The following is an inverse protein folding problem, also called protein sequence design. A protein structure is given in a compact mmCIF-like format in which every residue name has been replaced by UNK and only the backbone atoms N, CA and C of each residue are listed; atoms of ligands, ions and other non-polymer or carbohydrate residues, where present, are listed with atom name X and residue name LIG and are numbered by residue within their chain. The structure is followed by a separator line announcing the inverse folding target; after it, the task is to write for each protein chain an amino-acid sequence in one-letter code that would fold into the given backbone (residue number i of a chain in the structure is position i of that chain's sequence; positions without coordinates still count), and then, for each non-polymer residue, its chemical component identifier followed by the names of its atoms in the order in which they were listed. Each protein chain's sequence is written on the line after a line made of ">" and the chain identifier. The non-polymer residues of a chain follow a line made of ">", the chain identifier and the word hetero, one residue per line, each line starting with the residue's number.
data_IF_977789805931
#
_entry.id   IF_977789805931
#
_cell.length_a   1.000
_cell.length_b   1.000
_cell.length_c   1.000
_cell.angle_alpha   90.00
_cell.angle_beta   90.00
_cell.angle_gamma   90.00
#
_symmetry.space_group_name_H-M   'P 1'
#
loop_
_entity.id
_entity.type
_entity.pdbx_description
1 polymer ?
#
# COMPACT_ATOMS: atom_id res chain seq x y z
N UNK A 1 16.07 20.03 -7.62
CA UNK A 1 16.66 18.90 -8.00
C UNK A 1 15.67 17.90 -7.17
N UNK A 2 15.80 16.64 -8.64
CA UNK A 2 14.92 15.83 -8.17
C UNK A 2 14.69 15.18 -7.19
N UNK A 3 13.79 14.67 -7.03
CA UNK A 3 13.06 14.30 -5.40
C UNK A 3 13.38 12.26 -5.42
N UNK A 4 13.58 12.11 -6.35
CA UNK A 4 14.15 10.82 -6.17
C UNK A 4 15.19 9.97 -7.18
N UNK A 5 15.77 9.25 -7.36
CA UNK A 5 16.43 8.60 -8.58
C UNK A 5 16.03 7.28 -9.10
N UNK A 6 15.91 6.81 -10.04
CA UNK A 6 15.63 5.54 -10.80
C UNK A 6 16.87 4.39 -10.29
N UNK A 7 16.34 3.22 -9.96
CA UNK A 7 17.45 2.21 -9.61
C UNK A 7 17.14 1.32 -10.85
N UNK A 8 18.73 0.55 -11.05
CA UNK A 8 18.90 -0.54 -12.16
C UNK A 8 18.49 -1.86 -11.15
N UNK A 9 16.95 -2.11 -11.64
CA UNK A 9 16.68 -3.81 -11.51
C UNK A 9 17.20 -5.04 -12.21
N UNK A 10 18.14 -4.52 -13.23
CA UNK A 10 18.86 -5.74 -13.36
C UNK A 10 19.77 -6.42 -12.85
N UNK A 11 19.94 -6.30 -11.86
CA UNK A 11 21.02 -6.65 -10.64
C UNK A 11 20.13 -7.12 -9.54
N UNK A 12 18.71 -7.06 -9.56
CA UNK A 12 18.47 -8.17 -8.39
C UNK A 12 17.63 -9.52 -9.52
N UNK A 13 18.15 -10.62 -9.40
CA UNK A 13 17.41 -12.29 -10.31
C UNK A 13 16.07 -12.14 -9.81
N UNK A 14 15.57 -11.72 -8.53
CA UNK A 14 14.46 -12.13 -7.78
C UNK A 14 13.29 -11.21 -8.25
N UNK A 15 14.09 -9.52 -8.81
CA UNK A 15 13.11 -8.78 -9.10
C UNK A 15 12.16 -9.38 -10.38
N UNK A 16 10.79 -9.04 -10.55
CA UNK A 16 9.98 -9.73 -11.39
C UNK A 16 9.15 -8.54 -11.76
N UNK A 17 8.36 -7.26 -11.75
CA UNK A 17 7.73 -6.49 -11.61
C UNK A 17 8.37 -5.66 -12.92
N UNK A 18 7.02 -5.56 -13.68
CA UNK A 18 7.37 -4.95 -14.70
C UNK A 18 7.27 -2.93 -14.61
N UNK A 19 7.48 -2.71 -13.34
CA UNK A 19 7.23 -1.35 -13.12
C UNK A 19 8.52 -0.47 -12.79
N UNK A 20 8.98 0.46 -13.09
CA UNK A 20 10.22 1.38 -12.90
C UNK A 20 10.40 1.44 -11.43
N UNK A 21 11.49 1.26 -11.44
CA UNK A 21 11.95 1.13 -9.39
C UNK A 21 12.71 2.56 -9.24
N UNK A 22 12.06 3.57 -8.47
CA UNK A 22 13.01 4.28 -8.23
C UNK A 22 13.15 4.57 -6.22
N UNK A 23 13.70 5.09 -6.10
CA UNK A 23 14.19 5.88 -4.51
C UNK A 23 14.05 7.03 -4.75
N UNK A 24 13.47 7.88 -2.88
CA UNK A 24 13.82 8.84 -2.90
C UNK A 24 14.79 9.65 -2.24
N UNK A 25 15.00 10.33 -2.77
CA UNK A 25 16.60 11.66 -2.54
C UNK A 25 16.85 11.65 -1.11
N UNK A 26 16.07 12.02 -0.02
CA UNK A 26 16.07 12.36 0.92
C UNK A 26 15.87 10.79 2.23
N UNK A 27 17.67 9.61 1.79
CA UNK A 27 17.12 8.54 2.92
C UNK A 27 17.04 8.98 4.62
N UNK A 28 18.02 10.20 4.53
CA UNK A 28 18.49 9.97 6.10
C UNK A 28 17.04 10.73 6.53
N UNK A 29 16.28 11.51 6.56
CA UNK A 29 14.73 11.88 7.05
C UNK A 29 13.70 10.72 7.49
N UNK A 30 13.84 9.79 6.25
CA UNK A 30 12.99 8.81 6.40
C UNK A 30 13.09 7.63 7.84
N UNK A 31 15.09 7.51 7.64
CA UNK A 31 15.37 7.18 9.02
C UNK A 31 15.00 7.74 10.24
N UNK A 32 15.69 8.84 10.23
CA UNK A 32 15.54 9.42 11.46
C UNK A 32 13.90 9.33 11.91
N UNK A 33 13.25 9.44 11.20
CA UNK A 33 11.52 9.35 11.55
C UNK A 33 10.63 8.10 11.48
N UNK A 34 11.65 7.34 10.78
CA UNK A 34 11.33 5.19 11.21
C UNK A 34 11.63 5.17 12.87
N UNK A 35 13.26 5.69 12.70
CA UNK A 35 13.56 5.24 14.63
C UNK A 35 12.63 5.71 15.57
N UNK A 36 12.08 7.35 15.11
CA UNK A 36 11.93 7.92 16.08
C UNK A 36 10.19 7.42 16.23
N UNK A 37 9.53 7.01 15.66
CA UNK A 37 8.45 6.32 15.62
C UNK A 37 7.92 4.71 16.38
N UNK A 38 9.83 4.08 16.11
CA UNK A 38 10.10 2.77 16.82
C UNK A 38 10.22 3.07 18.20
N UNK A 39 11.07 3.84 18.85
CA UNK A 39 11.10 4.59 19.86
C UNK A 39 10.25 5.21 20.72
N UNK A 40 9.00 6.20 19.87
CA UNK A 40 7.95 6.43 21.00
C UNK A 40 7.08 5.22 21.31
N UNK A 41 6.59 4.25 19.75
CA UNK A 41 5.89 3.40 19.91
C UNK A 41 6.61 2.22 20.78
N UNK A 42 7.31 2.07 21.23
CA UNK A 42 7.83 0.83 22.08
C UNK A 42 8.92 0.91 23.20
N UNK A 43 8.76 0.21 24.39
CA UNK A 43 9.61 0.07 25.27
C UNK A 43 11.53 -0.35 24.76
N UNK A 44 11.84 0.26 25.58
CA UNK A 44 13.45 -0.37 25.59
C UNK A 44 14.15 -1.25 25.71
N UNK A 45 14.66 -2.18 24.67
CA UNK A 45 14.78 -3.48 24.81
C UNK A 45 13.62 -4.54 24.57
N UNK A 46 12.70 -3.97 24.64
CA UNK A 46 11.70 -5.11 24.46
C UNK A 46 11.48 -6.31 23.14
N UNK A 47 11.06 -7.07 22.82
CA UNK A 47 10.72 -8.03 21.83
C UNK A 47 10.02 -6.95 20.42
N UNK A 48 9.24 -6.07 20.70
CA UNK A 48 8.61 -5.65 19.98
C UNK A 48 9.44 -4.33 18.96
N UNK A 49 10.29 -3.75 19.95
CA UNK A 49 11.30 -2.98 19.48
C UNK A 49 12.36 -3.62 18.72
N UNK A 50 13.16 -5.10 19.19
CA UNK A 50 13.71 -5.51 18.50
C UNK A 50 13.41 -6.19 16.93
N UNK A 51 11.92 -6.45 17.07
CA UNK A 51 11.23 -7.11 15.61
C UNK A 51 10.64 -6.01 14.72
N UNK A 52 10.57 -4.62 15.41
CA UNK A 52 10.43 -3.20 14.57
C UNK A 52 11.50 -2.72 13.93
N UNK A 53 12.88 -3.06 14.68
CA UNK A 53 14.09 -2.73 13.80
C UNK A 53 14.99 -3.49 12.69
N UNK A 54 14.18 -4.95 13.17
CA UNK A 54 14.44 -6.25 12.41
C UNK A 54 14.28 -6.04 11.00
N UNK A 55 13.13 -5.37 10.75
CA UNK A 55 12.31 -5.06 9.36
C UNK A 55 13.25 -4.05 8.88
N UNK A 56 13.61 -3.18 9.37
CA UNK A 56 14.91 -2.23 8.82
C UNK A 56 16.30 -2.62 8.72
N UNK A 57 16.62 -4.02 8.75
CA UNK A 57 17.68 -4.33 8.83
C UNK A 57 18.84 -4.75 7.35
N UNK A 58 17.50 -4.89 6.51
CA UNK A 58 17.96 -5.03 4.70
C UNK A 58 18.39 -3.64 4.13
N UNK A 59 19.30 -4.00 2.79
CA UNK A 59 19.90 -2.74 2.24
C UNK A 59 18.98 -1.75 1.38
N UNK A 60 17.62 -2.31 1.35
CA UNK A 60 16.71 -1.96 0.95
C UNK A 60 15.96 -0.87 1.87
N UNK A 61 16.12 0.39 1.67
CA UNK A 61 15.00 1.27 2.45
C UNK A 61 13.48 1.49 1.82
N UNK A 62 13.08 0.69 2.76
CA UNK A 62 11.19 0.94 2.60
C UNK A 62 10.42 1.96 2.30
N UNK A 63 10.75 3.08 2.95
CA UNK A 63 9.69 4.44 2.38
C UNK A 63 10.24 4.71 1.46
N UNK A 64 11.22 5.24 1.26
CA UNK A 64 12.34 5.17 0.34
C UNK A 64 11.71 4.76 -1.19
N UNK A 65 11.33 3.89 -1.45
CA UNK A 65 11.08 2.85 -2.49
C UNK A 65 9.20 3.08 -2.69
N UNK A 66 8.66 2.89 -1.70
CA UNK A 66 7.51 2.88 -1.53
C UNK A 66 6.77 4.45 -2.03
N UNK A 67 7.30 5.67 -1.38
CA UNK A 67 7.33 6.96 -1.51
C UNK A 67 8.58 7.78 -2.37
N UNK A 68 8.87 7.73 -3.28
CA UNK A 68 9.78 8.18 -4.22
C UNK A 68 9.53 9.05 -4.68
N UNK A 69 8.75 9.90 -4.90
CA UNK A 69 7.68 10.70 -5.32
C UNK A 69 7.56 11.71 -4.27
N UNK A 70 7.25 11.61 -2.96
CA UNK A 70 6.64 12.30 -2.02
C UNK A 70 7.44 13.36 -1.42
N UNK A 71 7.00 14.30 -0.91
CA UNK A 71 7.57 15.40 -0.39
C UNK A 71 8.52 14.75 1.04
N UNK A 72 9.49 15.48 1.22
CA UNK A 72 10.05 15.25 2.65
C UNK A 72 9.73 15.76 3.61
N UNK A 73 8.84 16.46 3.97
CA UNK A 73 8.49 16.89 4.79
C UNK A 73 7.10 16.30 5.61
N UNK A 74 6.39 15.89 4.58
CA UNK A 74 5.13 14.88 4.77
C UNK A 74 5.45 13.87 4.89
N UNK A 75 6.44 12.92 4.09
CA UNK A 75 7.24 11.95 4.40
C UNK A 75 7.70 11.01 5.22
N UNK A 76 8.23 12.19 6.11
CA UNK A 76 8.26 11.95 7.31
C UNK A 76 7.21 11.43 8.49
N UNK A 77 5.48 12.11 7.96
CA UNK A 77 4.93 11.56 8.84
C UNK A 77 3.78 10.90 8.02
N UNK A 78 4.41 10.53 6.87
CA UNK A 78 3.94 8.45 6.79
C UNK A 78 4.36 7.31 7.29
N UNK A 79 5.67 8.05 7.19
CA UNK A 79 6.52 6.61 7.93
C UNK A 79 6.53 7.03 9.52
N UNK A 80 5.93 8.37 10.35
CA UNK A 80 6.09 7.98 11.58
C UNK A 80 4.53 7.49 11.86
N UNK A 81 3.59 7.47 11.21
CA UNK A 81 2.53 6.57 11.18
C UNK A 81 1.94 5.45 10.56
N UNK A 82 2.99 4.85 9.16
CA UNK A 82 2.59 3.64 9.39
C UNK A 82 3.88 2.63 10.28
N UNK A 83 4.81 3.29 11.02
CA UNK A 83 5.51 2.51 11.37
C UNK A 83 4.50 2.20 13.01
N UNK A 84 4.25 3.18 13.51
CA UNK A 84 3.45 3.28 14.42
C UNK A 84 1.81 2.14 13.82
N UNK A 85 1.98 2.02 13.23
CA UNK A 85 0.43 1.08 12.59
C UNK A 85 1.18 -0.11 12.65
N UNK A 86 2.63 -0.57 12.08
CA UNK A 86 3.34 -1.45 12.12
C UNK A 86 3.17 -2.16 13.51
N UNK A 87 3.92 -1.47 14.24
CA UNK A 87 3.86 -1.74 15.74
C UNK A 87 2.81 -2.22 16.22
N UNK A 88 1.58 -1.18 15.88
CA UNK A 88 0.56 -1.91 17.29
C UNK A 88 0.20 -3.27 16.21
N UNK A 89 -0.11 -3.44 15.04
CA UNK A 89 -0.11 -4.90 14.54
C UNK A 89 0.18 -5.53 15.11
N UNK A 90 1.98 -5.57 14.77
CA UNK A 90 2.46 -7.00 14.96
C UNK A 90 2.40 -7.36 16.69
N UNK A 91 2.01 -6.36 17.44
CA UNK A 91 1.97 -6.82 19.10
C UNK A 91 0.37 -7.26 18.77
N UNK A 92 -0.38 -6.96 17.94
CA UNK A 92 -2.16 -7.31 17.91
C UNK A 92 -2.06 -8.74 17.66
N UNK A 93 -1.37 -8.84 16.66
CA UNK A 93 -1.50 -10.47 16.06
C UNK A 93 -1.19 -11.31 16.60
N UNK A 94 -0.33 -11.29 18.09
CA UNK A 94 -0.50 -12.28 19.14
C UNK A 94 -1.44 -12.08 20.46
N UNK A 95 -2.71 -11.68 20.35
CA UNK A 95 -3.40 -11.19 20.93
C UNK A 95 -5.10 -12.29 20.86
N UNK A 96 -5.57 -11.97 21.39
CA UNK A 96 -6.95 -12.55 21.36
C UNK A 96 -7.35 -11.65 20.70
N UNK A 97 -8.57 -12.51 19.56
CA UNK A 97 -9.19 -10.85 18.79
C UNK A 97 -10.37 -10.03 19.22
N UNK A 98 -10.75 -10.42 20.53
CA UNK A 98 -11.27 -9.34 20.97
C UNK A 98 -10.60 -8.23 21.91
N UNK A 99 -9.08 -8.98 22.42
CA UNK A 99 -8.11 -7.98 22.78
C UNK A 99 -7.61 -6.97 21.57
N UNK A 100 -7.39 -7.30 20.71
CA UNK A 100 -6.91 -6.61 19.68
C UNK A 100 -7.94 -5.88 19.15
N UNK A 101 -9.25 -5.95 18.71
CA UNK A 101 -10.13 -4.73 18.48
C UNK A 101 -10.44 -4.33 19.23
N UNK A 102 -10.19 -4.14 21.12
CA UNK A 102 -10.24 -3.21 21.99
C UNK A 102 -8.84 -1.95 21.73
N UNK A 103 -8.10 -2.92 21.11
CA UNK A 103 -6.54 -1.74 21.74
C UNK A 103 -6.72 -0.95 20.05
N UNK A 104 -7.45 -1.49 18.94
CA UNK A 104 -7.97 -0.66 17.58
C UNK A 104 -8.83 0.00 17.98
N UNK A 105 -9.96 0.31 18.86
CA UNK A 105 -10.48 1.08 19.38
C UNK A 105 -9.96 2.41 19.70
N UNK A 106 -8.99 1.43 20.85
CA UNK A 106 -8.24 2.92 21.67
C UNK A 106 -7.40 3.48 20.66
N UNK A 107 -6.46 3.15 20.10
CA UNK A 107 -5.85 3.67 19.18
C UNK A 107 -6.87 5.28 17.85
N UNK A 108 -7.96 3.96 17.73
CA UNK A 108 -8.81 4.73 16.77
C UNK A 108 -9.26 6.26 17.74
N UNK A 109 -9.28 6.54 18.77
CA UNK A 109 -9.93 7.58 19.18
C UNK A 109 -8.74 8.65 19.12
N UNK A 110 -7.29 8.30 18.87
CA UNK A 110 -6.46 9.07 18.69
C UNK A 110 -6.49 10.26 17.79
N UNK A 111 -7.06 9.63 16.36
CA UNK A 111 -7.31 10.58 15.39
C UNK A 111 -8.79 11.86 16.05
N UNK A 112 -9.25 11.67 16.62
CA UNK A 112 -10.58 12.39 17.12
C UNK A 112 -10.32 13.54 18.52
N UNK A 113 -10.05 14.69 18.30
CA UNK A 113 -10.15 15.30 19.42
C UNK A 113 -10.69 14.82 20.52
N UNK A 114 -11.66 14.52 20.79
CA UNK A 114 -13.05 14.91 21.60
C UNK A 114 -12.92 13.49 22.42
N UNK A 115 -12.13 12.57 22.00
CA UNK A 115 -10.91 11.40 22.99
C UNK A 115 -10.21 11.99 24.01
N UNK A 116 -9.45 13.32 23.75
CA UNK A 116 -7.98 13.78 23.96
C UNK A 116 -7.99 13.52 25.41
N UNK A 117 -9.53 13.44 26.56
CA UNK A 117 -9.75 13.24 27.91
C UNK A 117 -9.87 11.91 28.00
N UNK A 118 -10.34 11.05 27.12
CA UNK A 118 -10.40 10.02 27.46
C UNK A 118 -9.16 9.16 28.20
N UNK A 119 -9.61 8.35 29.47
CA UNK A 119 -8.33 8.03 29.91
C UNK A 119 -8.18 6.53 29.85
N UNK A 120 -8.82 5.82 29.13
CA UNK A 120 -8.38 4.76 28.44
C UNK A 120 -7.37 3.75 27.74
N UNK A 121 -6.63 4.02 27.92
CA UNK A 121 -4.70 3.75 27.06
C UNK A 121 -4.84 2.31 26.46
N UNK A 122 -5.59 1.33 26.60
CA UNK A 122 -5.54 -0.24 26.42
C UNK A 122 -4.42 -0.61 27.14
N UNK A 123 -3.47 -2.19 26.92
CA UNK A 123 -2.82 -2.41 27.74
C UNK A 123 -1.25 -2.37 26.74
N UNK A 124 -1.90 -1.92 25.70
CA UNK A 124 -0.64 -1.56 24.85
C UNK A 124 -0.37 -0.24 23.88
N UNK A 125 -1.98 0.10 23.78
CA UNK A 125 -1.92 1.69 23.15
C UNK A 125 -1.26 2.87 23.94
N UNK A 126 -0.95 3.25 25.26
CA UNK A 126 -1.22 4.36 26.01
C UNK A 126 -0.08 5.42 25.17
N UNK A 127 1.38 4.61 24.71
CA UNK A 127 2.58 5.55 24.22
C UNK A 127 1.87 6.41 22.60
N UNK A 128 1.43 4.88 22.34
CA UNK A 128 1.28 5.00 20.74
C UNK A 128 -0.10 5.95 20.76
N UNK A 129 -1.22 6.09 21.68
CA UNK A 129 -2.28 7.40 21.18
C UNK A 129 -1.76 8.49 21.56
N UNK A 130 -0.96 8.81 22.83
CA UNK A 130 -0.41 10.35 23.18
C UNK A 130 0.17 10.88 21.43
N UNK A 131 1.56 9.42 21.20
CA UNK A 131 2.33 10.13 19.74
C UNK A 131 1.58 10.58 18.55
N UNK A 132 0.31 9.37 18.37
CA UNK A 132 -0.56 9.79 17.24
C UNK A 132 -1.49 10.81 17.49
N UNK A 133 -2.28 11.24 18.54
CA UNK A 133 -2.60 12.48 18.44
C UNK A 133 -1.52 13.45 18.67
N UNK A 134 -0.46 13.91 18.59
CA UNK A 134 0.57 14.52 18.66
C UNK A 134 0.78 14.66 16.89
N UNK A 135 0.86 13.81 16.39
CA UNK A 135 1.12 13.56 14.62
C UNK A 135 0.17 14.12 14.15
N UNK A 136 -1.35 14.06 14.58
CA UNK A 136 -2.54 14.60 14.07
C UNK A 136 -2.78 15.99 14.07
N UNK A 137 -2.04 16.25 15.48
CA UNK A 137 -1.93 18.18 15.13
C UNK A 137 -1.01 18.63 14.09
N UNK A 138 0.16 18.19 13.88
CA UNK A 138 1.35 18.46 13.49
C UNK A 138 0.60 18.27 11.74
N UNK A 139 -0.04 17.20 11.41
CA UNK A 139 -0.16 16.93 9.88
C UNK A 139 -1.45 17.65 9.46
N UNK A 140 -2.87 18.17 10.68
CA UNK A 140 -3.03 19.01 10.32
C UNK A 140 -3.24 20.38 10.25
N UNK A 141 -1.87 21.08 10.71
CA UNK A 141 -1.11 22.26 10.82
C UNK A 141 -0.31 22.33 9.43
N UNK A 142 0.25 21.15 8.96
CA UNK A 142 1.07 21.07 7.90
C UNK A 142 0.08 21.16 6.31
N UNK A 143 -1.02 20.34 6.48
CA UNK A 143 -2.07 20.43 5.41
C UNK A 143 -2.97 20.48 5.60
N UNK A 144 -4.23 21.25 6.16
CA UNK A 144 -5.43 21.34 6.86
C UNK A 144 -6.54 21.02 5.76
N UNK A 145 -6.21 20.83 4.26
CA UNK A 145 -7.01 20.63 3.23
C UNK A 145 -7.50 19.29 3.41
N UNK A 146 -6.24 18.66 3.03
CA UNK A 146 -6.48 17.24 2.40
C UNK A 146 -6.22 15.97 4.16
N UNK A 147 -5.99 17.17 4.99
CA UNK A 147 -5.64 15.72 6.27
C UNK A 147 -6.73 15.38 6.53
N UNK A 148 -7.72 16.26 6.50
CA UNK A 148 -9.33 15.44 7.20
C UNK A 148 -9.74 14.19 6.45
N UNK A 149 -9.38 13.89 4.99
CA UNK A 149 -9.41 12.81 4.37
C UNK A 149 -8.78 11.71 5.14
N UNK A 150 -7.42 11.58 4.90
CA UNK A 150 -6.65 10.52 5.30
C UNK A 150 -7.16 10.20 6.92
N UNK A 151 -7.43 11.37 7.42
CA UNK A 151 -7.82 10.93 9.13
C UNK A 151 -8.98 9.65 9.00
N UNK A 152 -9.64 10.18 7.89
CA UNK A 152 -11.06 9.39 7.70
C UNK A 152 -10.53 8.14 7.13
N UNK A 153 -9.80 7.98 6.23
CA UNK A 153 -9.24 6.62 5.76
C UNK A 153 -8.91 5.86 6.78
N UNK A 154 -7.73 6.37 7.76
CA UNK A 154 -7.11 5.43 9.13
C UNK A 154 -8.21 5.32 10.06
N UNK A 155 -9.41 6.35 10.00
CA UNK A 155 -10.18 5.53 11.08
C UNK A 155 -11.28 4.35 11.02
N UNK A 156 -11.46 4.27 9.27
CA UNK A 156 -12.07 3.30 8.79
C UNK A 156 -11.09 1.99 8.71
N UNK A 157 -9.87 2.13 8.69
CA UNK A 157 -8.72 1.34 8.85
C UNK A 157 -8.59 0.19 10.31
N UNK A 158 -8.85 1.54 10.92
CA UNK A 158 -8.41 0.82 12.45
C UNK A 158 -10.05 0.21 12.78
N UNK A 159 -10.79 1.20 12.87
CA UNK A 159 -12.49 0.14 12.79
C UNK A 159 -12.90 -0.99 11.80
N UNK A 160 -12.09 -0.97 11.22
CA UNK A 160 -12.63 -2.62 9.86
C UNK A 160 -11.41 -3.77 9.84
N UNK A 161 -10.60 -3.61 10.48
CA UNK A 161 -9.21 -4.38 10.01
C UNK A 161 -9.27 -5.55 10.41
N UNK A 162 -9.71 -5.83 12.28
CA UNK A 162 -9.76 -6.93 12.88
C UNK A 162 -11.51 -7.09 12.72
N UNK A 163 -12.75 -5.97 12.18
CA UNK A 163 -14.25 -6.51 12.58
C UNK A 163 -14.66 -7.01 11.73
N UNK A 164 -14.37 -7.40 10.49
CA UNK A 164 -15.04 -7.95 9.34
C UNK A 164 -14.30 -9.05 9.14
N UNK A 165 -14.80 -10.32 8.44
CA UNK A 165 -14.12 -11.22 8.14
C UNK A 165 -13.25 -10.89 6.66
N UNK A 166 -12.71 -10.86 6.44
CA UNK A 166 -11.74 -10.62 4.97
C UNK A 166 -12.80 -10.56 3.66
N UNK A 167 -13.83 -9.63 3.51
CA UNK A 167 -14.12 -9.33 2.69
C UNK A 167 -14.39 -7.54 2.19
N UNK A 168 -13.46 -6.81 3.26
CA UNK A 168 -13.09 -5.43 2.64
C UNK A 168 -11.98 -5.15 2.72
N UNK A 169 -12.03 -3.97 1.58
CA UNK A 169 -10.58 -3.61 0.47
C UNK A 169 -9.65 -2.04 2.00
N UNK A 170 -9.67 -2.56 3.13
CA UNK A 170 -9.47 -1.43 3.70
C UNK A 170 -8.06 -0.95 4.06
N UNK A 171 -7.02 -1.94 4.30
CA UNK A 171 -5.71 -1.77 4.21
C UNK A 171 -5.55 -1.26 2.97
N UNK A 172 -5.60 -1.47 1.85
CA UNK A 172 -5.48 -1.13 0.40
C UNK A 172 -5.78 0.41 0.35
N UNK A 173 -6.96 0.90 0.97
CA UNK A 173 -7.07 2.36 0.67
C UNK A 173 -5.98 3.42 1.18
N UNK A 174 -5.48 3.00 2.49
CA UNK A 174 -4.97 3.88 3.23
C UNK A 174 -3.35 4.14 2.90
N UNK A 175 -2.57 2.87 1.93
CA UNK A 175 -1.23 3.56 1.58
C UNK A 175 -1.87 3.81 -0.03
N UNK A 176 -2.16 4.03 -0.60
CA UNK A 176 -2.89 4.67 -1.73
C UNK A 176 -2.67 6.24 -1.19
N UNK A 177 -3.58 6.86 -0.09
CA UNK A 177 -4.01 7.98 0.54
C UNK A 177 -2.92 8.51 1.01
N UNK A 178 -1.49 8.25 1.44
CA UNK A 178 -0.48 8.17 1.81
C UNK A 178 0.18 8.74 0.99
N UNK A 179 0.31 8.22 -0.32
CA UNK A 179 1.08 8.23 -1.37
C UNK A 179 0.53 9.27 -2.33
N UNK A 180 -0.66 9.93 -1.88
CA UNK A 180 -1.32 10.91 -2.83
C UNK A 180 -1.31 12.09 -1.86
N UNK A 181 -1.21 12.30 -0.45
CA UNK A 181 -1.53 13.13 0.59
C UNK A 181 0.28 13.26 0.16
N UNK A 182 1.25 12.51 0.33
CA UNK A 182 2.96 13.33 0.59
C UNK A 182 2.72 13.20 -0.84
N UNK A 183 2.63 13.28 -1.82
CA UNK A 183 3.08 13.89 -3.40
C UNK A 183 1.97 15.68 -4.16
N UNK A 184 1.44 15.81 -2.78
CA UNK A 184 0.24 16.65 -3.13
C UNK A 184 -0.82 16.37 -4.32
N UNK A 185 -1.09 15.00 -4.28
CA UNK A 185 -2.08 14.38 -5.26
C UNK A 185 -3.73 14.96 -4.87
N UNK A 186 -4.09 15.53 -5.20
CA UNK A 186 -5.26 16.07 -4.90
C UNK A 186 -5.98 15.72 -6.02
N UNK A 187 -6.68 14.67 -5.99
CA UNK A 187 -8.01 14.53 -6.99
C UNK A 187 -9.87 15.25 -6.44
N UNK A 188 -10.04 15.49 -7.50
CA UNK A 188 -12.04 15.54 -7.47
C UNK A 188 -12.45 14.56 -7.44
N UNK A 189 -13.59 14.48 -7.13
CA UNK A 189 -14.29 13.12 -6.73
C UNK A 189 -14.35 11.82 -8.01
N UNK A 190 -14.63 12.69 -9.32
CA UNK A 190 -14.92 12.41 -10.47
C UNK A 190 -12.88 11.78 -11.20
N UNK A 191 -12.35 12.43 -10.70
CA UNK A 191 -10.76 11.97 -10.79
C UNK A 191 -10.47 10.87 -10.38
N UNK A 192 -10.69 10.78 -8.94
CA UNK A 192 -11.20 9.53 -7.73
C UNK A 192 -11.59 8.62 -8.61
N UNK A 193 -12.85 8.55 -9.48
CA UNK A 193 -13.65 7.51 -9.52
C UNK A 193 -13.56 7.00 -11.02
N UNK A 194 -12.65 7.38 -11.85
CA UNK A 194 -11.78 7.70 -13.36
C UNK A 194 -10.58 6.42 -12.55
N UNK A 195 -10.43 6.62 -11.37
CA UNK A 195 -8.44 6.21 -11.05
C UNK A 195 -8.84 4.94 -10.07
N UNK A 196 -9.98 4.33 -9.24
CA UNK A 196 -10.49 3.57 -8.82
C UNK A 196 -10.25 2.16 -9.13
N UNK A 197 -10.84 1.83 -10.13
CA UNK A 197 -10.45 0.46 -10.85
C UNK A 197 -8.65 0.51 -10.63
N UNK A 198 -8.06 1.29 -11.52
CA UNK A 198 -6.86 1.34 -11.34
C UNK A 198 -6.11 1.14 -10.18
N UNK A 199 -6.31 1.91 -9.03
CA UNK A 199 -5.99 1.86 -7.42
C UNK A 199 -6.41 0.41 -6.71
N UNK A 200 -7.40 -0.14 -7.05
CA UNK A 200 -7.89 -1.07 -6.61
C UNK A 200 -7.02 -2.51 -7.02
N UNK A 201 -6.52 -2.08 -8.18
CA UNK A 201 -5.50 -3.19 -9.07
C UNK A 201 -4.23 -3.28 -8.92
N UNK A 202 -3.88 -1.96 -8.31
CA UNK A 202 -2.10 -2.22 -8.01
C UNK A 202 -2.29 -2.23 -6.43
N UNK A 203 -3.29 -2.07 -5.26
CA UNK A 203 -3.28 -2.89 -4.20
C UNK A 203 -3.34 -4.39 -4.09
N UNK A 204 -4.17 -5.11 -5.20
CA UNK A 204 -4.16 -6.68 -5.29
C UNK A 204 -2.54 -6.92 -5.93
N UNK A 205 -1.88 -6.25 -6.35
CA UNK A 205 -0.86 -6.31 -6.84
C UNK A 205 0.34 -6.19 -4.78
N UNK A 206 0.06 -5.13 -4.65
CA UNK A 206 0.84 -4.66 -3.12
C UNK A 206 0.56 -5.90 -2.27
N UNK A 207 -0.77 -6.15 -2.03
CA UNK A 207 -1.27 -7.62 -1.06
C UNK A 207 -0.95 -8.83 -1.30
N UNK A 208 -0.92 -8.74 -2.51
CA UNK A 208 -0.54 -10.49 -3.11
C UNK A 208 1.22 -10.62 -3.08
N UNK A 209 1.88 -9.97 -2.80
CA UNK A 209 3.67 -9.44 -3.16
C UNK A 209 3.93 -9.55 -2.09
N UNK A 210 2.69 -8.42 -1.09
CA UNK A 210 3.34 -8.90 0.63
C UNK A 210 3.05 -10.35 0.99
N UNK A 211 2.00 -10.81 0.58
CA UNK A 211 1.35 -12.71 0.79
C UNK A 211 2.89 -13.42 0.54
N UNK A 212 3.41 -12.98 -1.03
CA UNK A 212 4.79 -14.07 -1.71
C UNK A 212 5.55 -13.95 -0.51
N UNK A 213 6.28 -12.92 -0.28
CA UNK A 213 7.68 -12.48 0.30
C UNK A 213 7.39 -12.84 1.88
N UNK A 214 6.20 -12.64 2.88
CA UNK A 214 5.87 -12.52 3.70
C UNK A 214 5.94 -14.31 4.27
N UNK A 215 5.08 -14.80 3.69
CA UNK A 215 5.14 -16.16 3.84
C UNK A 215 5.99 -16.81 4.70
N UNK A 216 7.42 -16.35 4.32
CA UNK A 216 8.56 -17.13 5.15
C UNK A 216 8.49 -17.56 6.58
N UNK A 217 8.26 -16.25 7.01
CA UNK A 217 7.99 -16.02 8.49
C UNK A 217 6.57 -16.46 8.53
N UNK A 218 5.52 -15.89 7.72
CA UNK A 218 4.11 -16.39 8.75
C UNK A 218 3.75 -17.73 8.77
N UNK A 219 4.24 -18.51 7.90
CA UNK A 219 4.05 -20.09 8.19
C UNK A 219 4.26 -20.65 9.41
N UNK A 220 5.41 -20.24 10.26
CA UNK A 220 5.57 -20.69 11.66
C UNK A 220 4.75 -19.96 12.78
N UNK A 221 4.28 -18.59 12.08
CA UNK A 221 3.21 -18.07 13.58
C UNK A 221 1.97 -19.25 14.01
N UNK A 222 1.68 -19.31 15.47
CA UNK A 222 0.90 -20.25 16.13
C UNK A 222 -0.04 -19.28 15.95
N UNK A 223 -0.76 -18.90 15.03
CA UNK A 223 -2.07 -18.07 14.81
C UNK A 223 -2.87 -19.19 14.68
N UNK A 224 -4.74 -19.18 14.89
CA UNK A 224 -5.57 -20.07 14.76
C UNK A 224 -6.07 -19.40 13.35
N UNK A 225 -5.13 -18.49 12.78
CA UNK A 225 -5.78 -18.06 11.59
C UNK A 225 -4.64 -17.46 10.71
N UNK A 226 -4.28 -17.84 8.93
CA UNK A 226 -3.11 -17.20 7.99
C UNK A 226 -4.04 -16.72 7.35
N UNK A 227 -3.60 -15.14 7.48
CA UNK A 227 -4.04 -14.41 6.49
C UNK A 227 -3.25 -14.21 5.40
N UNK A 228 -2.88 -15.08 4.47
CA UNK A 228 -1.97 -15.62 3.56
C UNK A 228 -2.45 -16.31 2.07
N UNK A 229 -2.37 -15.81 1.20
CA UNK A 229 -2.90 -16.31 -0.11
C UNK A 229 -2.48 -17.71 -0.32
N UNK A 230 -1.24 -17.67 0.12
CA UNK A 230 -0.44 -19.45 -0.31
C UNK A 230 -1.11 -20.47 0.27
N UNK A 231 -1.29 -20.58 1.77
CA UNK A 231 -2.51 -21.42 2.21
C UNK A 231 -3.65 -21.67 1.96
N UNK A 232 -4.27 -20.94 1.06
CA UNK A 232 -5.56 -21.12 0.44
C UNK A 232 -5.41 -21.20 -1.18
N UNK A 233 -4.65 -21.25 -1.50
CA UNK A 233 -4.11 -21.36 -3.45
C UNK A 233 -3.84 -22.83 -2.77
N UNK A 234 -2.71 -23.37 -1.88
CA UNK A 234 -2.27 -25.11 -1.33
C UNK A 234 -3.81 -25.80 -1.17
N UNK A 235 -4.55 -25.55 -0.72
CA UNK A 235 -6.01 -25.88 -0.26
C UNK A 235 -6.75 -26.37 -1.35
N UNK A 236 -6.75 -25.38 -1.95
CA UNK A 236 -7.98 -25.12 -2.49
C UNK A 236 -7.92 -25.73 -4.46
N UNK A 237 -6.18 -25.79 -4.47
CA UNK A 237 -6.01 -26.71 -5.87
C UNK A 237 -4.84 -27.72 -5.96
N UNK A 238 -4.95 -28.11 -4.39
CA UNK A 238 -4.49 -29.05 -3.97
C UNK A 238 -2.74 -29.49 -4.32
N UNK A 239 -2.42 -28.01 -4.63
CA UNK A 239 -0.75 -28.07 -5.04
C UNK A 239 -0.08 -27.90 -3.82
N UNK A 240 1.42 -28.91 -3.59
CA UNK A 240 2.36 -28.18 -3.02
C UNK A 240 2.75 -26.57 -2.80
N UNK A 241 3.53 -26.44 -1.88
CA UNK A 241 3.87 -25.07 -1.20
C UNK A 241 4.95 -24.37 -2.58
N UNK A 242 5.83 -25.26 -3.09
CA UNK A 242 6.20 -24.64 -4.55
C UNK A 242 5.26 -24.22 -5.66
N UNK A 243 4.70 -24.80 -5.85
CA UNK A 243 3.81 -24.57 -6.85
C UNK A 243 2.75 -23.45 -6.64
N UNK A 244 2.35 -23.50 -5.55
CA UNK A 244 1.36 -22.23 -4.97
C UNK A 244 2.05 -20.91 -5.35
N UNK A 245 3.45 -21.14 -5.00
CA UNK A 245 4.42 -19.76 -4.78
C UNK A 245 4.65 -19.30 -6.19
N UNK A 246 4.47 -20.92 -7.30
CA UNK A 246 4.70 -19.96 -8.61
C UNK A 246 3.50 -19.45 -9.18
N UNK A 247 2.27 -19.89 -8.63
CA UNK A 247 0.70 -19.98 -9.37
C UNK A 247 1.07 -18.34 -8.51
N UNK A 248 0.97 -17.93 -7.13
CA UNK A 248 1.08 -16.61 -6.92
C UNK A 248 2.10 -15.69 -7.35
N UNK A 249 3.26 -15.89 -8.21
CA UNK A 249 3.86 -14.76 -8.64
C UNK A 249 3.32 -14.93 -10.01
N UNK A 250 2.70 -15.64 -10.73
CA UNK A 250 2.25 -15.47 -12.05
C UNK A 250 0.77 -14.60 -11.53
N UNK A 251 0.04 -14.69 -10.73
CA UNK A 251 -1.11 -14.04 -10.28
C UNK A 251 -0.47 -12.40 -10.14
N UNK A 252 0.22 -12.31 -9.81
CA UNK A 252 1.30 -10.99 -9.39
C UNK A 252 1.63 -10.01 -10.72
N UNK A 253 1.65 -10.90 -11.28
CA UNK A 253 2.55 -10.76 -12.69
C UNK A 253 1.69 -10.19 -13.54
N UNK A 254 0.34 -10.91 -13.66
CA UNK A 254 -1.41 -10.48 -14.39
C UNK A 254 -1.74 -9.70 -13.96
N UNK A 255 -2.06 -9.30 -12.50
CA UNK A 255 -2.93 -8.20 -12.16
C UNK A 255 -1.80 -6.96 -12.23
N UNK A 256 -0.54 -6.93 -12.41
CA UNK A 256 0.71 -5.41 -12.72
C UNK A 256 0.24 -5.33 -14.77
N UNK A 257 -0.07 -5.96 -15.26
CA UNK A 257 -0.04 -5.95 -16.72
C UNK A 257 -1.91 -5.28 -17.19
N UNK A 258 -2.90 -5.96 -16.60
CA UNK A 258 -4.15 -5.70 -16.91
C UNK A 258 -4.33 -4.05 -16.63
N UNK A 259 -4.25 -3.19 -15.58
CA UNK A 259 -4.71 -2.28 -15.41
C UNK A 259 -3.54 -1.51 -16.53
N UNK A 260 -1.97 -1.83 -16.40
CA UNK A 260 -1.37 -1.09 -17.40
C UNK A 260 -2.09 -0.84 -19.17
N UNK A 261 -2.22 -1.90 -19.64
CA UNK A 261 -3.06 -1.79 -20.50
C UNK A 261 -4.38 -1.41 -21.08
N UNK A 262 -5.22 -1.42 -19.86
CA UNK A 262 -6.11 -0.30 -19.72
C UNK A 262 -6.04 1.33 -19.65
N UNK A 263 -5.01 1.75 -19.08
CA UNK A 263 -4.51 2.91 -18.82
C UNK A 263 -4.27 3.26 -20.61
N UNK A 264 -2.80 2.47 -21.00
CA UNK A 264 -2.68 2.95 -22.32
C UNK A 264 -3.81 3.21 -23.44
N UNK A 265 -4.83 1.89 -23.12
CA UNK A 265 -5.83 2.31 -24.35
C UNK A 265 -6.48 3.50 -23.93
N UNK A 266 -7.08 3.85 -22.82
CA UNK A 266 -7.98 4.69 -22.51
C UNK A 266 -7.42 5.94 -22.88
N UNK A 267 -6.30 6.53 -22.72
CA UNK A 267 -5.07 7.31 -22.97
C UNK A 267 -4.73 8.29 -24.27
N UNK A 268 -5.23 6.37 -25.32
CA UNK A 268 -4.91 6.62 -26.74
C UNK A 268 -6.49 7.13 -26.88
N UNK A 269 -7.28 6.90 -27.11
CA UNK A 269 -8.57 7.00 -27.13
C UNK A 269 -9.02 8.54 -27.40
N UNK A 270 -8.45 8.70 -25.68
CA UNK A 270 -8.12 10.22 -25.40
C UNK A 270 -7.63 11.04 -26.62
N UNK A 271 -6.61 11.03 -27.06
CA UNK A 271 -5.93 11.99 -27.76
C UNK A 271 -6.73 11.85 -29.05
N UNK A 272 -7.02 10.68 -29.77
CA UNK A 272 -8.36 10.69 -30.18
C UNK A 272 -9.31 11.11 -30.43
N UNK A 273 -10.42 11.62 -29.68
CA UNK A 273 -11.43 12.20 -29.53
C UNK A 273 -10.83 13.60 -29.08
N UNK A 274 -10.03 14.57 -28.99
CA UNK A 274 -9.48 15.67 -28.78
C UNK A 274 -9.02 16.61 -29.84
N UNK A 275 -8.59 15.29 -31.34
CA UNK A 275 -8.13 15.85 -32.47
C UNK A 275 -9.37 16.13 -33.00
N UNK A 276 -10.63 15.69 -32.48
CA UNK A 276 -12.16 15.68 -33.88
C UNK A 276 -12.70 16.90 -33.47
N UNK A 277 -11.94 18.31 -33.75
CA UNK A 277 -12.83 19.48 -34.00
C UNK A 277 -13.40 19.15 -35.36
N UNK A 278 -15.05 19.51 -35.52
CA UNK A 278 -15.24 19.31 -37.05
C UNK A 278 -15.91 20.10 -37.81
N UNK A 279 -14.11 20.08 -39.11
CA UNK A 279 -14.38 20.69 -39.91
C UNK A 279 -15.64 19.92 -40.87
N UNK A 280 -16.73 20.00 -41.01
CA UNK A 280 -17.63 19.75 -41.97
C UNK A 280 -17.43 18.36 -43.38
N UNK A 281 -18.38 17.97 -43.27
CA UNK A 281 -18.07 16.62 -44.12
C UNK A 281 -17.94 16.75 -45.46
N UNK A 282 -16.92 16.41 -46.28
CA UNK A 282 -16.88 15.60 -47.72
C UNK A 282 -16.33 14.48 -47.48
N UNK A 283 -17.18 13.11 -47.97
CA UNK A 283 -16.43 12.56 -48.14
C UNK A 283 -15.60 11.71 -49.07
N UNK A 284 -14.40 11.24 -48.14
CA UNK A 284 -13.38 10.46 -48.53
C UNK A 284 -13.94 9.20 -48.14
N UNK A 285 -13.99 7.50 -48.70
CA UNK A 285 -13.89 6.70 -48.53
C UNK A 285 -13.11 5.95 -48.18
N UNK A 286 -12.20 5.65 -47.01
CA UNK A 286 -11.07 5.26 -46.74
C UNK A 286 -11.21 4.05 -46.74
N UNK A 287 -10.23 3.12 -47.28
CA UNK A 287 -10.73 1.50 -47.40
C UNK A 287 -9.98 0.76 -46.46
N UNK A 288 -10.37 -0.05 -45.71
CA UNK A 288 -10.49 -0.78 -44.36
C UNK A 288 -9.15 -1.71 -45.19
N UNK A 289 -7.77 -2.19 -44.12
CA UNK A 289 -7.18 -2.93 -44.51
C UNK A 289 -7.98 -4.12 -43.67
N UNK A 290 -7.41 -5.32 -44.82
CA UNK A 290 -7.74 -6.60 -44.61
C UNK A 290 -6.47 -7.32 -43.77
N UNK A 291 -6.72 -7.49 -42.93
CA UNK A 291 -5.28 -8.37 -42.42
C UNK A 291 -5.69 -10.14 -43.14
N UNK A 292 -4.59 -10.48 -43.43
CA UNK A 292 -4.60 -12.13 -43.45
C UNK A 292 -4.24 -12.69 -42.38
N UNK A 293 -5.75 -13.69 -42.25
CA UNK A 293 -5.01 -14.63 -41.19
C UNK A 293 -4.97 -15.70 -42.25
N UNK A 294 -3.36 -16.43 -41.94
CA UNK A 294 -2.92 -17.67 -42.10
C UNK A 294 -1.64 -17.99 -41.13
N UNK A 295 -1.52 -19.19 -40.01
CA UNK A 295 -0.59 -19.32 -40.11
C UNK A 295 0.20 -20.04 -39.18
N UNK A 296 0.27 -20.61 -38.04
CA UNK A 296 0.91 -21.57 -37.31
C UNK A 296 0.90 -22.13 -36.37
N UNK A 297 -0.21 -23.66 -36.35
CA UNK A 297 0.71 -24.44 -35.42
C UNK A 297 2.32 -24.90 -35.45
N UNK A 298 2.42 -25.15 -34.48
CA UNK A 298 2.40 -26.19 -33.21
C UNK A 298 3.41 -26.15 -32.36
N UNK A 299 3.88 -27.24 -31.66
CA UNK A 299 4.03 -27.22 -30.24
C UNK A 299 5.47 -27.41 -29.91
N UNK A 300 6.02 -27.14 -28.45
CA UNK A 300 7.08 -27.75 -27.48
C UNK A 300 6.56 -27.23 -26.18
#
# INVERSE_FOLDING_TARGET
>A
MSISSAVETSLFPSYFSAFPVCTHCNVAATEVAMHHAIEECTEPGSKDRKQSLHRHKGSVKLYTFTYPGGRTDKLQFVVKIVELTWVHDDINEEKPHQSALHEHEVLRQALHPEFGQNTDTGETVGAKKAYFQKIRQEIIALDPIDTPKLLHTLHRYLEEYDSHPMDTKTMDDVCIHFLRWAMDIHLSDDEFAALKDFEDAMMRVVGLTDDYFSWGKEKYLSSDHSWNALPILMKQFNLPEKEAEWMLKGMIINAEILPLLKLEWDCSLSAFTTSAHPQNPRTQKVPMPTLPLHGLLAPL
#
